data_IF_165720468394
#
_entry.id   IF_165720468394
#
_cell.length_a   1.000
_cell.length_b   1.000
_cell.length_c   1.000
_cell.angle_alpha   90.00
_cell.angle_beta   90.00
_cell.angle_gamma   90.00
#
_symmetry.space_group_name_H-M   'P 1'
#
loop_
_entity.id
_entity.type
_entity.pdbx_description
1 polymer ?
#
# COMPACT_ATOMS: atom_id res chain seq x y z
N UNK A 1 -12.51 -12.68 -3.94
CA UNK A 1 -13.13 -12.05 -5.44
C UNK A 1 -12.88 -10.76 -5.82
N UNK A 2 -12.52 -10.09 -6.92
CA UNK A 2 -12.92 -9.31 -7.16
C UNK A 2 -13.91 -8.54 -8.25
N UNK A 3 -14.13 -7.61 -8.68
CA UNK A 3 -14.84 -7.18 -9.61
C UNK A 3 -14.51 -6.75 -10.52
N UNK A 4 -14.69 -7.01 -11.93
CA UNK A 4 -13.89 -6.20 -13.29
C UNK A 4 -14.97 -5.96 -14.05
N UNK A 5 -15.37 -5.12 -14.53
CA UNK A 5 -16.46 -4.51 -15.23
C UNK A 5 -18.16 -5.32 -14.69
N UNK A 6 -17.98 -5.35 -13.53
CA UNK A 6 -18.93 -5.88 -12.83
C UNK A 6 -19.33 -7.61 -12.99
N UNK A 7 -17.96 -8.58 -12.95
CA UNK A 7 -17.81 -9.75 -13.21
C UNK A 7 -17.00 -10.38 -12.52
N UNK A 8 -17.43 -11.07 -11.44
CA UNK A 8 -16.43 -11.69 -10.48
C UNK A 8 -15.25 -12.50 -11.07
N UNK A 9 -14.14 -11.98 -10.38
CA UNK A 9 -13.01 -12.15 -10.79
C UNK A 9 -12.49 -13.13 -9.89
N UNK A 10 -11.90 -14.40 -9.40
CA UNK A 10 -11.47 -15.13 -8.93
C UNK A 10 -9.97 -14.52 -8.55
N UNK A 11 -9.48 -14.70 -6.96
CA UNK A 11 -7.86 -13.74 -6.90
C UNK A 11 -7.58 -14.77 -5.66
N UNK A 12 -6.43 -14.44 -5.14
CA UNK A 12 -6.02 -15.14 -4.05
C UNK A 12 -4.59 -14.29 -3.66
N UNK A 13 -4.56 -14.17 -2.63
CA UNK A 13 -3.26 -13.19 -2.05
C UNK A 13 -2.78 -14.35 -1.54
N UNK A 14 -1.11 -13.79 -2.15
CA UNK A 14 0.40 -14.44 -1.48
C UNK A 14 1.01 -13.35 -0.06
N UNK A 15 0.60 -14.07 1.03
CA UNK A 15 1.21 -13.85 2.09
C UNK A 15 2.62 -13.66 2.21
N UNK A 16 3.50 -14.44 1.71
CA UNK A 16 5.24 -13.54 1.85
C UNK A 16 5.83 -12.91 0.38
N UNK A 17 5.16 -12.44 -0.74
CA UNK A 17 5.38 -11.71 -1.29
C UNK A 17 4.41 -10.60 -1.09
N UNK A 18 3.21 -10.45 -0.37
CA UNK A 18 2.36 -9.47 -0.48
C UNK A 18 2.15 -8.99 -1.85
N UNK A 19 1.72 -9.77 -2.52
CA UNK A 19 0.78 -9.72 -3.94
C UNK A 19 -0.52 -10.10 -4.18
N UNK A 20 -1.13 -9.76 -5.23
CA UNK A 20 -2.34 -10.75 -5.34
C UNK A 20 -2.01 -11.65 -6.99
N UNK A 21 -2.19 -12.67 -6.94
CA UNK A 21 -2.36 -13.25 -8.01
C UNK A 21 -4.12 -13.39 -8.35
N UNK A 22 -4.57 -13.50 -10.17
CA UNK A 22 -5.57 -13.02 -10.60
C UNK A 22 -5.73 -14.18 -11.13
N UNK A 23 -7.25 -14.58 -11.29
CA UNK A 23 -7.30 -15.97 -12.33
C UNK A 23 -7.44 -15.70 -13.91
N UNK A 24 -6.37 -15.67 -14.61
CA UNK A 24 -6.59 -15.58 -16.04
C UNK A 24 -7.50 -16.29 -16.67
N UNK A 25 -8.22 -17.50 -16.62
CA UNK A 25 -9.10 -17.75 -17.56
C UNK A 25 -10.11 -16.78 -16.81
N UNK A 26 -11.10 -16.61 -15.74
CA UNK A 26 -12.12 -15.04 -15.61
C UNK A 26 -11.74 -14.31 -16.78
N UNK A 27 -10.22 -13.42 -16.36
CA UNK A 27 -10.25 -11.95 -16.76
C UNK A 27 -10.23 -12.31 -18.52
N UNK A 28 -10.19 -13.26 -18.92
CA UNK A 28 -10.22 -13.69 -20.59
C UNK A 28 -11.54 -13.61 -20.60
N UNK A 29 -12.16 -14.65 -19.97
CA UNK A 29 -13.34 -14.82 -20.27
C UNK A 29 -14.39 -13.58 -20.35
N UNK A 30 -14.45 -12.37 -19.37
CA UNK A 30 -14.74 -11.27 -19.18
C UNK A 30 -14.58 -10.20 -20.63
N UNK A 31 -12.96 -10.79 -20.87
CA UNK A 31 -12.19 -9.70 -21.97
C UNK A 31 -12.61 -10.13 -23.55
N UNK A 32 -12.84 -11.41 -23.82
CA UNK A 32 -12.75 -11.49 -25.16
C UNK A 32 -14.24 -12.01 -25.47
N UNK A 33 -15.05 -12.26 -24.12
CA UNK A 33 -16.81 -13.03 -24.55
C UNK A 33 -16.75 -14.39 -25.39
N UNK A 34 -15.51 -15.04 -24.72
CA UNK A 34 -15.38 -16.54 -25.51
C UNK A 34 -16.11 -17.68 -24.61
N UNK A 35 -17.09 -18.60 -25.33
CA UNK A 35 -18.02 -19.25 -24.93
C UNK A 35 -17.07 -19.94 -24.30
N UNK A 36 -15.51 -20.32 -24.54
CA UNK A 36 -14.83 -21.51 -24.03
C UNK A 36 -13.28 -20.19 -23.50
N UNK A 37 -13.50 -20.20 -22.63
CA UNK A 37 -12.46 -18.73 -21.84
C UNK A 37 -10.77 -19.69 -21.88
N UNK A 38 -11.30 -21.05 -21.55
CA UNK A 38 -9.58 -22.15 -21.75
C UNK A 38 -8.99 -22.12 -22.60
N UNK A 39 -9.83 -22.51 -23.22
CA UNK A 39 -9.16 -22.97 -24.66
C UNK A 39 -8.93 -21.53 -25.37
N UNK A 40 -9.48 -20.22 -25.12
CA UNK A 40 -9.05 -19.11 -25.83
C UNK A 40 -7.86 -18.65 -24.98
N UNK A 41 -7.30 -19.14 -23.65
CA UNK A 41 -6.19 -18.79 -23.04
C UNK A 41 -5.19 -19.68 -23.19
N UNK A 42 -5.59 -21.16 -23.79
CA UNK A 42 -4.29 -21.80 -24.10
C UNK A 42 -3.98 -21.35 -25.80
N UNK A 43 -4.83 -20.85 -26.56
CA UNK A 43 -4.19 -20.96 -27.71
C UNK A 43 -3.78 -19.03 -27.60
N UNK A 44 -3.87 -18.45 -26.99
CA UNK A 44 -3.28 -17.03 -26.26
C UNK A 44 -1.98 -17.40 -25.79
N UNK A 45 -1.70 -18.62 -24.87
CA UNK A 45 -0.47 -18.52 -24.50
C UNK A 45 0.21 -18.86 -25.34
N UNK A 46 0.09 -19.77 -26.21
CA UNK A 46 0.81 -20.19 -27.11
C UNK A 46 1.45 -19.48 -28.07
N UNK A 47 0.33 -18.37 -28.55
CA UNK A 47 1.15 -17.30 -29.82
C UNK A 47 1.94 -16.30 -29.12
N UNK A 48 1.76 -16.13 -27.55
CA UNK A 48 2.63 -15.45 -26.43
C UNK A 48 3.77 -15.68 -26.42
N UNK A 49 3.73 -16.96 -26.45
CA UNK A 49 5.45 -18.11 -26.35
C UNK A 49 5.99 -17.91 -27.64
N UNK A 50 5.38 -18.07 -28.67
CA UNK A 50 5.81 -17.78 -29.99
C UNK A 50 6.28 -16.87 -30.14
N UNK A 51 5.57 -15.60 -29.85
CA UNK A 51 5.86 -14.25 -29.98
C UNK A 51 7.42 -14.17 -28.89
N UNK A 52 8.19 -15.12 -28.37
CA UNK A 52 9.08 -14.93 -27.53
C UNK A 52 8.89 -14.03 -26.08
N UNK A 53 7.73 -14.05 -25.76
CA UNK A 53 7.22 -13.19 -24.90
C UNK A 53 7.52 -14.08 -23.67
N UNK A 54 8.01 -13.08 -22.57
CA UNK A 54 7.95 -13.94 -21.08
C UNK A 54 6.84 -13.75 -20.50
N UNK A 55 5.91 -13.14 -20.84
CA UNK A 55 4.60 -13.25 -19.80
C UNK A 55 4.08 -14.40 -19.12
N UNK A 56 4.45 -15.76 -20.33
CA UNK A 56 4.08 -16.76 -19.93
C UNK A 56 4.75 -17.67 -19.06
N UNK A 57 6.04 -17.26 -18.64
CA UNK A 57 7.22 -17.65 -17.94
C UNK A 57 6.75 -17.04 -16.55
N UNK A 58 5.96 -15.96 -16.61
CA UNK A 58 5.48 -15.73 -15.52
C UNK A 58 3.78 -15.80 -14.47
N UNK A 59 3.55 -16.61 -15.19
CA UNK A 59 2.55 -17.08 -14.85
C UNK A 59 2.48 -18.65 -13.74
N UNK A 60 1.70 -18.47 -12.84
CA UNK A 60 1.52 -19.16 -11.81
C UNK A 60 0.56 -20.22 -11.72
N UNK A 61 0.57 -21.07 -10.92
CA UNK A 61 -0.28 -22.19 -10.96
C UNK A 61 -1.00 -22.66 -8.88
N UNK A 62 -2.16 -21.92 -9.45
CA UNK A 62 -2.42 -22.01 -7.96
C UNK A 62 -4.36 -22.27 -7.70
N UNK A 63 -4.51 -23.25 -6.58
CA UNK A 63 -5.85 -24.05 -6.19
C UNK A 63 -6.60 -22.63 -6.39
N UNK A 64 -7.95 -22.23 -6.58
CA UNK A 64 -8.83 -21.30 -6.35
C UNK A 64 -9.83 -21.93 -6.45
N UNK A 65 -10.97 -21.58 -5.60
CA UNK A 65 -11.75 -21.99 -5.21
C UNK A 65 -13.10 -22.01 -6.24
N UNK A 66 -13.82 -22.64 -7.12
CA UNK A 66 -14.61 -22.96 -7.97
C UNK A 66 -16.17 -22.69 -7.49
N UNK A 67 -16.95 -22.05 -8.37
CA UNK A 67 -18.19 -22.38 -8.10
C UNK A 67 -18.89 -23.01 -7.06
N UNK A 68 -18.72 -24.66 -7.05
CA UNK A 68 -19.45 -25.92 -6.77
C UNK A 68 -18.49 -25.82 -5.76
N UNK A 69 -17.58 -25.26 -5.07
CA UNK A 69 -17.00 -25.00 -3.50
C UNK A 69 -15.68 -25.60 -3.93
N UNK A 70 -15.40 -26.47 -4.70
CA UNK A 70 -14.11 -26.90 -4.92
C UNK A 70 -12.87 -26.09 -4.98
N UNK A 71 -11.83 -26.33 -5.08
CA UNK A 71 -10.33 -25.97 -5.37
C UNK A 71 -9.69 -27.04 -6.68
N UNK A 72 -9.55 -26.09 -7.26
CA UNK A 72 -9.09 -26.10 -8.97
C UNK A 72 -7.91 -25.82 -9.28
N UNK A 73 -6.83 -26.16 -9.74
CA UNK A 73 -5.61 -25.60 -9.91
C UNK A 73 -6.07 -24.75 -11.26
N UNK A 74 -5.22 -23.38 -11.24
CA UNK A 74 -5.88 -22.30 -12.43
C UNK A 74 -4.35 -21.74 -12.22
N UNK A 75 -4.41 -21.03 -14.18
CA UNK A 75 -3.50 -20.48 -14.94
C UNK A 75 -3.71 -19.11 -13.68
N UNK A 76 -2.59 -18.73 -13.01
CA UNK A 76 -3.15 -17.22 -12.33
C UNK A 76 -1.78 -16.24 -12.75
N UNK A 77 -1.92 -15.18 -12.62
CA UNK A 77 -0.88 -13.47 -12.82
C UNK A 77 -0.99 -13.21 -12.23
N UNK A 78 0.03 -12.17 -11.01
CA UNK A 78 -0.06 -11.22 -10.60
C UNK A 78 -0.80 -9.76 -11.40
N UNK A 79 -1.00 -7.90 -11.00
CA UNK A 79 -1.03 -7.58 -11.43
C UNK A 79 -0.80 -6.74 -12.93
N UNK A 80 0.98 -6.53 -12.12
CA UNK A 80 2.02 -6.26 -13.79
C UNK A 80 1.57 -7.68 -14.60
N UNK A 81 1.64 -8.60 -14.38
CA UNK A 81 1.73 -9.61 -15.54
C UNK A 81 0.62 -10.04 -16.32
N UNK A 82 -0.90 -9.49 -15.88
CA UNK A 82 -2.21 -9.60 -16.14
C UNK A 82 -2.50 -8.68 -17.13
N UNK A 83 -1.58 -7.19 -16.42
CA UNK A 83 -2.26 -5.97 -17.53
C UNK A 83 -1.40 -6.26 -19.10
N UNK A 84 -0.25 -6.75 -19.27
CA UNK A 84 0.70 -7.68 -20.31
C UNK A 84 -0.43 -8.51 -20.82
N UNK A 85 -1.01 -9.40 -20.19
CA UNK A 85 -1.78 -10.27 -20.97
C UNK A 85 -2.96 -9.85 -21.75
N UNK A 86 -3.96 -8.46 -20.78
CA UNK A 86 -5.27 -7.99 -21.51
C UNK A 86 -4.75 -7.33 -22.38
N UNK A 87 -3.55 -6.42 -22.96
CA UNK A 87 -2.97 -5.82 -23.82
C UNK A 87 -3.22 -6.80 -24.98
N UNK A 88 -2.67 -8.03 -24.91
CA UNK A 88 -2.22 -9.15 -26.03
C UNK A 88 -3.86 -9.95 -26.60
N UNK A 89 -4.86 -9.05 -25.72
CA UNK A 89 -6.61 -9.84 -26.34
C UNK A 89 -6.56 -8.99 -27.47
N UNK A 90 -7.38 -9.86 -28.53
CA UNK A 90 -7.49 -8.87 -29.76
C UNK A 90 -8.88 -8.71 -29.69
N UNK A 91 -9.76 -8.07 -28.65
CA UNK A 91 -10.86 -7.63 -28.11
C UNK A 91 -11.21 -6.26 -27.81
N UNK A 92 -12.39 -6.12 -28.92
CA UNK A 92 -12.93 -4.38 -28.64
C UNK A 92 -13.54 -4.02 -27.15
N UNK A 93 -13.43 -5.42 -25.89
CA UNK A 93 -14.20 -5.79 -24.72
C UNK A 93 -12.57 -5.14 -23.93
N UNK A 94 -11.52 -5.02 -24.46
CA UNK A 94 -10.08 -5.16 -23.99
C UNK A 94 -9.74 -3.79 -24.30
N UNK A 95 -10.48 -3.35 -25.81
CA UNK A 95 -10.14 -1.68 -25.82
C UNK A 95 -10.27 -0.42 -24.88
N UNK A 96 -11.62 -0.58 -23.64
CA UNK A 96 -11.69 0.77 -22.89
C UNK A 96 -10.34 0.11 -21.70
N UNK A 97 -9.61 -0.72 -21.34
CA UNK A 97 -8.59 -1.22 -20.33
C UNK A 97 -7.52 -0.74 -21.20
N UNK A 98 -7.23 -0.84 -22.28
CA UNK A 98 -5.57 -0.49 -23.38
C UNK A 98 -5.85 1.03 -23.18
N UNK A 99 -6.70 1.22 -23.68
CA UNK A 99 -6.92 3.23 -23.77
C UNK A 99 -6.63 3.88 -22.12
N UNK A 100 -7.28 3.09 -21.34
CA UNK A 100 -6.74 3.11 -19.73
C UNK A 100 -5.16 2.94 -19.14
N UNK A 101 -4.57 2.20 -19.52
CA UNK A 101 -3.57 1.91 -19.45
C UNK A 101 -2.22 2.73 -19.91
N UNK A 102 -2.59 3.07 -21.44
CA UNK A 102 -2.03 4.49 -22.34
C UNK A 102 -2.08 5.65 -21.81
N UNK A 103 -3.66 5.83 -20.71
CA UNK A 103 -3.31 7.05 -20.26
C UNK A 103 -2.59 6.88 -18.82
N UNK A 104 -2.57 5.99 -18.29
CA UNK A 104 -1.61 6.02 -16.85
C UNK A 104 -0.16 5.83 -17.23
N UNK A 105 -0.04 5.58 -18.36
CA UNK A 105 1.28 5.56 -18.79
C UNK A 105 1.86 7.43 -19.46
N UNK A 106 0.81 7.72 -19.96
CA UNK A 106 1.05 8.58 -20.43
C UNK A 106 1.25 9.79 -18.81
N UNK A 107 0.18 9.58 -18.33
CA UNK A 107 0.16 10.34 -17.05
C UNK A 107 1.54 10.55 -15.85
N UNK A 108 2.08 9.27 -16.12
CA UNK A 108 3.52 8.95 -15.63
C UNK A 108 4.75 9.89 -16.26
N UNK A 109 4.67 9.95 -17.54
CA UNK A 109 5.72 10.46 -17.96
C UNK A 109 5.60 11.72 -18.14
N UNK A 110 4.22 12.52 -18.46
CA UNK A 110 4.03 13.88 -17.77
C UNK A 110 4.18 14.22 -16.65
N UNK A 111 3.92 13.26 -15.38
CA UNK A 111 4.71 13.40 -14.14
C UNK A 111 6.52 13.37 -14.18
N UNK A 112 6.79 12.76 -14.63
CA UNK A 112 8.39 13.39 -14.94
C UNK A 112 9.04 14.86 -15.11
N UNK A 113 8.06 15.21 -16.32
CA UNK A 113 8.32 16.34 -17.07
C UNK A 113 7.70 17.42 -15.49
N UNK A 114 6.63 17.24 -15.11
CA UNK A 114 6.26 18.28 -14.19
C UNK A 114 5.41 17.10 -12.37
N UNK A 115 6.97 17.02 -12.06
CA UNK A 115 6.79 16.65 -10.43
C UNK A 115 5.40 17.23 -9.77
N UNK A 116 5.01 18.42 -9.57
CA UNK A 116 4.15 19.21 -8.96
C UNK A 116 2.73 18.23 -9.44
N UNK A 117 2.48 17.58 -10.49
CA UNK A 117 1.31 16.91 -10.82
C UNK A 117 1.48 15.37 -10.04
N UNK A 118 2.51 14.93 -9.26
CA UNK A 118 2.62 13.66 -8.33
C UNK A 118 1.62 14.13 -7.15
N UNK A 119 1.93 15.35 -6.22
CA UNK A 119 1.24 15.94 -5.36
C UNK A 119 0.06 16.27 -5.24
N UNK A 120 -0.55 16.73 -6.94
CA UNK A 120 -1.45 16.59 -7.13
C UNK A 120 -2.85 15.42 -7.25
N UNK A 121 -1.86 14.69 -7.63
CA UNK A 121 -2.63 13.65 -8.04
C UNK A 121 -2.89 12.59 -6.47
N UNK A 122 -1.63 12.64 -5.48
CA UNK A 122 -1.94 12.25 -4.67
C UNK A 122 -3.13 13.12 -3.65
N UNK A 123 -3.00 14.08 -3.26
CA UNK A 123 -3.51 15.12 -3.11
C UNK A 123 -5.45 14.56 -3.26
N UNK A 124 -6.04 14.50 -4.79
CA UNK A 124 -7.07 14.47 -5.36
C UNK A 124 -7.28 12.86 -4.85
N UNK A 125 -6.15 12.03 -4.77
CA UNK A 125 -6.38 10.31 -4.22
C UNK A 125 -6.92 10.58 -2.94
N UNK A 126 -6.37 11.23 -2.15
CA UNK A 126 -6.66 11.72 -0.30
C UNK A 126 -8.39 11.73 -0.16
N UNK A 127 -8.46 13.42 -1.22
CA UNK A 127 -9.60 13.69 -1.22
C UNK A 127 -10.74 12.91 -1.64
N UNK A 128 -10.70 12.22 -3.39
CA UNK A 128 -11.36 11.24 -3.20
C UNK A 128 -12.02 9.93 -2.16
N UNK A 129 -11.04 9.40 -1.59
CA UNK A 129 -11.13 9.27 -0.16
C UNK A 129 -11.92 9.39 0.85
N UNK A 130 -12.46 10.57 1.02
CA UNK A 130 -12.83 11.61 1.86
C UNK A 130 -12.70 12.42 3.08
N UNK A 131 -11.04 12.38 2.98
CA UNK A 131 -10.10 12.92 3.68
C UNK A 131 -10.18 14.25 3.13
N UNK A 132 -10.20 15.49 4.44
CA UNK A 132 -10.27 16.72 4.21
C UNK A 132 -8.60 17.25 4.14
N UNK A 133 -9.12 18.37 3.61
CA UNK A 133 -7.63 19.16 2.94
C UNK A 133 -6.48 19.02 4.15
N UNK A 134 -7.01 19.85 5.53
CA UNK A 134 -6.15 20.01 6.68
C UNK A 134 -5.66 18.39 6.82
N UNK A 135 -6.52 17.82 7.06
CA UNK A 135 -5.52 16.05 7.31
C UNK A 135 -4.96 16.07 6.46
N UNK A 136 -4.66 16.34 5.03
CA UNK A 136 -4.29 15.45 3.75
C UNK A 136 -2.70 16.42 3.85
N UNK A 137 -3.02 17.93 4.37
CA UNK A 137 -1.78 18.50 4.56
C UNK A 137 -0.81 18.21 5.67
N UNK A 138 -1.33 17.93 6.85
CA UNK A 138 -0.73 16.90 8.07
C UNK A 138 0.14 15.98 7.45
N UNK A 139 -0.92 14.92 6.20
CA UNK A 139 -0.54 13.70 6.42
C UNK A 139 0.87 13.85 5.19
N UNK A 140 0.95 14.73 4.34
CA UNK A 140 1.84 15.13 3.50
C UNK A 140 3.22 15.61 3.97
N UNK A 141 3.38 16.74 5.57
CA UNK A 141 4.07 16.80 6.38
C UNK A 141 4.71 15.48 7.03
N UNK A 142 3.75 14.91 7.22
CA UNK A 142 4.01 13.35 7.81
C UNK A 142 5.50 12.56 6.89
N UNK A 143 4.61 12.07 5.42
CA UNK A 143 5.60 12.07 4.89
C UNK A 143 7.28 12.65 4.95
N UNK A 144 6.90 13.75 4.92
CA UNK A 144 8.37 14.63 4.64
C UNK A 144 9.10 14.57 5.33
N UNK A 145 8.64 14.72 6.78
CA UNK A 145 9.04 14.09 8.29
C UNK A 145 10.01 12.54 8.23
N UNK A 146 9.50 11.94 7.71
CA UNK A 146 9.58 10.69 8.04
C UNK A 146 10.66 10.50 6.62
N UNK A 147 10.46 10.61 5.58
CA UNK A 147 11.66 10.55 4.65
C UNK A 147 13.11 11.18 5.25
N UNK A 148 12.78 12.59 6.02
CA UNK A 148 14.05 13.00 6.39
C UNK A 148 14.88 12.33 7.57
N UNK A 149 13.80 11.37 8.44
CA UNK A 149 14.14 10.85 9.40
C UNK A 149 14.82 9.44 8.75
N UNK A 150 14.49 8.60 7.86
CA UNK A 150 14.69 7.66 6.98
C UNK A 150 16.22 7.83 6.60
N UNK A 151 16.53 9.18 5.80
CA UNK A 151 17.91 9.84 5.07
C UNK A 151 18.89 9.54 6.25
N UNK A 152 18.37 10.27 7.57
CA UNK A 152 19.41 10.39 8.45
C UNK A 152 19.68 8.99 9.00
N UNK A 153 18.97 8.20 9.41
CA UNK A 153 19.04 6.90 9.62
C UNK A 153 20.09 6.28 8.59
N UNK A 154 20.14 6.38 7.51
CA UNK A 154 20.81 5.84 6.66
C UNK A 154 22.08 6.68 6.50
N UNK A 155 22.10 7.55 6.70
CA UNK A 155 23.54 8.41 7.11
C UNK A 155 24.45 8.07 8.98
N UNK A 156 23.37 7.51 9.21
CA UNK A 156 24.05 6.92 10.86
C UNK A 156 24.28 4.98 10.43
N UNK A 157 24.39 4.71 9.32
CA UNK A 157 25.07 3.21 9.08
C UNK A 157 23.69 2.15 9.35
N UNK A 158 22.16 2.66 9.63
CA UNK A 158 21.15 1.93 9.36
C UNK A 158 20.63 1.23 8.12
N UNK A 159 21.43 -0.03 7.29
CA UNK A 159 21.29 -0.51 6.35
C UNK A 159 20.38 -1.61 6.22
N UNK A 160 20.04 -2.41 7.11
CA UNK A 160 18.69 -3.40 6.35
C UNK A 160 16.95 -2.79 6.80
N UNK A 161 16.36 -3.60 6.04
CA UNK A 161 14.82 -3.13 6.30
C UNK A 161 14.23 -3.16 7.98
N UNK A 162 14.67 -4.64 8.16
CA UNK A 162 13.88 -5.21 9.29
C UNK A 162 14.85 -3.64 10.49
N UNK A 163 16.03 -3.28 10.39
CA UNK A 163 16.56 -2.10 11.21
C UNK A 163 15.40 -0.59 11.55
N UNK A 164 15.57 -0.46 10.25
CA UNK A 164 14.40 0.56 10.15
C UNK A 164 12.88 0.10 10.26
N UNK A 165 12.37 -1.36 10.30
CA UNK A 165 11.36 -1.60 11.50
C UNK A 165 11.36 -1.35 13.00
N UNK A 166 12.37 -2.18 12.99
CA UNK A 166 12.73 -1.83 14.57
C UNK A 166 12.74 -0.66 15.26
N UNK A 167 13.26 0.27 14.25
CA UNK A 167 13.87 1.93 14.88
C UNK A 167 12.29 2.27 14.99
N UNK A 168 11.42 2.01 13.54
CA UNK A 168 10.13 2.71 14.16
C UNK A 168 9.52 2.05 14.73
N UNK A 169 9.38 1.05 15.31
CA UNK A 169 8.55 0.29 16.63
C UNK A 169 9.04 0.85 17.99
N UNK A 170 10.14 1.31 17.83
CA UNK A 170 10.87 1.58 19.44
C UNK A 170 10.37 3.35 19.26
N UNK A 171 10.61 3.92 18.60
CA UNK A 171 9.30 5.42 18.28
C UNK A 171 8.61 4.83 18.42
N UNK A 172 7.56 4.60 18.01
CA UNK A 172 6.01 4.17 17.96
C UNK A 172 5.87 3.62 19.52
N UNK A 173 6.21 2.51 20.00
CA UNK A 173 6.01 2.50 21.68
C UNK A 173 6.41 3.21 22.70
N UNK A 174 7.47 4.04 21.90
CA UNK A 174 7.56 5.08 23.27
C UNK A 174 6.39 6.14 23.32
N UNK A 175 6.00 6.74 21.73
CA UNK A 175 5.20 7.81 22.12
C UNK A 175 3.73 7.38 22.34
N UNK A 176 3.55 5.99 21.80
CA UNK A 176 2.00 5.72 21.90
C UNK A 176 1.91 4.43 22.60
N UNK A 177 2.99 4.00 23.35
CA UNK A 177 2.75 2.66 24.73
C UNK A 177 2.11 1.34 23.80
N UNK A 178 2.19 1.22 22.64
CA UNK A 178 2.10 -0.20 22.15
C UNK A 178 2.64 -0.12 20.71
N UNK A 179 3.27 -1.59 20.26
CA UNK A 179 4.26 -1.34 18.79
C UNK A 179 3.20 -1.40 17.30
N UNK A 180 3.88 -0.99 16.79
CA UNK A 180 3.34 -0.53 15.52
C UNK A 180 1.64 -2.04 14.37
N UNK A 181 2.53 -3.16 15.06
CA UNK A 181 1.65 -3.99 14.51
C UNK A 181 0.35 -4.50 15.59
N UNK A 182 0.35 -3.97 17.09
CA UNK A 182 -0.43 -4.10 17.88
C UNK A 182 -1.58 -3.12 17.63
N UNK A 183 -0.97 -1.52 17.66
CA UNK A 183 -2.10 -0.49 17.46
C UNK A 183 -2.54 -0.57 15.70
N UNK A 184 -1.86 -1.35 15.10
CA UNK A 184 -2.77 -1.59 13.78
C UNK A 184 -4.20 -2.58 14.18
N UNK A 185 -4.07 -3.70 14.94
CA UNK A 185 -5.12 -4.39 15.98
C UNK A 185 -5.73 -3.94 16.83
N UNK A 186 -5.36 -2.73 17.32
CA UNK A 186 -6.36 -1.61 17.87
C UNK A 186 -7.07 -1.10 17.25
N UNK A 187 -6.97 -0.75 15.92
CA UNK A 187 -7.77 0.46 14.99
C UNK A 187 -8.56 -0.82 14.27
N UNK A 188 -8.18 -2.05 14.57
CA UNK A 188 -8.63 -3.29 12.94
C UNK A 188 -8.62 -3.33 11.73
N UNK A 189 -7.22 -2.47 11.42
CA UNK A 189 -6.30 -2.73 10.13
C UNK A 189 -5.87 -4.03 9.87
N UNK A 190 -5.99 -4.35 9.17
CA UNK A 190 -5.46 -5.96 8.25
C UNK A 190 -4.03 -5.04 7.74
N UNK A 191 -4.35 -4.17 6.25
CA UNK A 191 -2.89 -4.46 5.36
C UNK A 191 -3.10 -2.99 5.27
N UNK A 192 -3.88 -2.28 6.01
CA UNK A 192 -4.02 -0.60 5.48
C UNK A 192 -2.84 0.07 6.44
N UNK A 193 -2.38 1.06 5.59
CA UNK A 193 -1.59 1.70 6.46
C UNK A 193 -1.92 2.59 7.86
N UNK A 194 -0.91 2.28 8.45
CA UNK A 194 -1.48 2.70 10.01
C UNK A 194 -1.74 4.31 10.08
N UNK A 195 -1.04 4.94 9.57
CA UNK A 195 -0.79 6.67 9.95
C UNK A 195 -2.08 7.01 8.68
N UNK A 196 -2.71 6.36 8.05
CA UNK A 196 -3.72 7.35 7.10
C UNK A 196 -4.86 6.66 7.73
N UNK A 197 -5.25 6.07 8.55
CA UNK A 197 -5.78 5.77 9.92
C UNK A 197 -5.76 6.49 11.14
N UNK A 198 -4.88 7.30 11.34
CA UNK A 198 -4.24 8.26 12.47
C UNK A 198 -5.24 9.21 12.34
N UNK A 199 -5.76 9.46 13.84
CA UNK A 199 -6.39 10.70 13.94
C UNK A 199 -5.55 11.99 14.04
N UNK A 200 -6.11 13.44 13.89
CA UNK A 200 -5.06 14.38 13.70
C UNK A 200 -4.00 14.54 14.85
N UNK A 201 -4.99 14.11 15.84
CA UNK A 201 -3.82 14.13 17.51
C UNK A 201 -2.86 12.72 17.35
N UNK A 202 -2.79 11.72 16.96
CA UNK A 202 -2.31 10.43 16.52
C UNK A 202 -0.97 11.08 15.70
N UNK A 203 -1.26 11.81 14.76
CA UNK A 203 -0.43 12.02 13.22
C UNK A 203 0.45 13.08 14.33
N UNK A 204 -0.19 13.75 14.42
CA UNK A 204 0.95 15.53 15.12
C UNK A 204 1.93 14.64 15.89
N UNK A 205 1.05 13.89 17.01
CA UNK A 205 2.17 12.82 17.65
C UNK A 205 3.29 12.49 17.47
N UNK A 206 2.77 11.42 16.69
CA UNK A 206 3.71 10.45 15.02
C UNK A 206 4.81 11.14 14.69
N UNK A 207 4.65 12.62 14.52
CA UNK A 207 5.45 13.56 13.62
C UNK A 207 6.05 13.91 14.86
N UNK A 208 6.10 14.78 15.84
CA UNK A 208 6.82 14.99 16.74
C UNK A 208 7.55 13.99 17.01
N UNK A 209 7.30 12.90 17.11
CA UNK A 209 8.30 11.54 17.88
C UNK A 209 9.68 11.23 16.87
N UNK A 210 9.31 11.34 15.40
CA UNK A 210 9.94 11.08 13.88
C UNK A 210 10.61 12.63 14.41
N UNK A 211 10.10 13.91 14.19
CA UNK A 211 11.09 14.51 14.31
C UNK A 211 11.75 15.15 15.22
N UNK A 212 11.71 14.82 16.07
CA UNK A 212 12.59 14.79 17.91
C UNK A 212 13.67 13.74 17.30
N UNK A 213 13.50 12.53 16.97
CA UNK A 213 14.19 11.17 16.74
C UNK A 213 15.13 11.72 15.51
N UNK A 214 14.83 12.71 14.72
CA UNK A 214 15.91 13.16 13.30
C UNK A 214 16.79 13.98 14.31
N UNK A 215 15.95 15.18 14.49
CA UNK A 215 17.44 15.93 15.56
C UNK A 215 17.96 15.70 16.57
N UNK A 216 17.38 14.63 17.62
CA UNK A 216 18.72 14.40 18.47
C UNK A 216 19.68 13.25 17.49
N UNK A 217 19.13 12.34 16.67
CA UNK A 217 20.26 11.76 15.84
C UNK A 217 21.29 12.97 14.88
N UNK A 218 21.07 14.08 14.45
CA UNK A 218 21.14 14.71 14.00
C UNK A 218 22.93 15.69 14.86
N UNK A 219 22.31 15.29 16.37
CA UNK A 219 23.39 15.87 17.39
C UNK A 219 24.09 15.10 18.06
N UNK A 220 23.38 13.64 18.23
CA UNK A 220 24.28 12.81 19.08
C UNK A 220 25.05 11.77 18.36
N UNK A 221 24.75 12.03 16.53
CA UNK A 221 26.06 11.11 15.54
C UNK A 221 26.01 9.66 15.73
N UNK A 222 24.69 9.41 16.37
CA UNK A 222 24.70 7.64 16.18
C UNK A 222 25.50 6.43 14.96
N UNK A 223 26.26 5.91 15.96
CA UNK A 223 26.83 5.11 14.66
C UNK A 223 26.71 3.91 14.50
N UNK A 224 25.49 2.98 15.41
CA UNK A 224 25.43 1.83 15.63
C UNK A 224 24.30 1.63 15.79
N UNK A 225 23.45 0.50 15.50
CA UNK A 225 22.12 0.38 15.05
C UNK A 225 21.67 0.27 16.73
N UNK A 226 22.83 -0.33 17.91
CA UNK A 226 21.95 0.02 19.57
C UNK A 226 21.59 1.25 19.53
N UNK A 227 22.79 2.09 19.43
CA UNK A 227 22.83 3.50 19.64
C UNK A 227 21.72 4.18 19.11
N UNK A 228 21.15 3.91 17.82
CA UNK A 228 20.24 4.09 16.72
C UNK A 228 18.91 4.21 17.59
N UNK A 229 18.42 3.38 18.28
CA UNK A 229 17.70 2.67 19.14
C UNK A 229 17.49 3.17 20.43
N UNK A 230 18.60 4.15 21.07
CA UNK A 230 18.32 4.40 22.26
C UNK A 230 17.82 6.07 21.65
N UNK A 231 18.59 6.58 20.11
CA UNK A 231 17.70 7.97 19.91
C UNK A 231 16.49 7.88 19.84
N UNK A 232 16.09 7.06 18.91
CA UNK A 232 14.98 6.48 18.79
C UNK A 232 13.86 6.34 19.41
N UNK A 233 14.03 5.84 20.85
CA UNK A 233 13.44 5.67 22.26
C UNK A 233 13.39 7.24 22.99
N UNK A 234 14.24 7.85 22.69
CA UNK A 234 14.43 9.39 23.19
C UNK A 234 13.67 10.47 22.33
N UNK A 235 13.58 10.07 21.34
CA UNK A 235 12.35 11.06 20.56
C UNK A 235 10.99 10.71 20.30
N UNK A 236 10.98 9.47 20.48
CA UNK A 236 9.47 8.88 20.98
C UNK A 236 8.83 9.07 22.37
N UNK A 237 9.98 9.06 23.42
CA UNK A 237 9.40 9.62 24.52
C UNK A 237 9.01 11.51 24.70
N UNK A 238 9.80 11.68 24.13
CA UNK A 238 9.47 13.60 23.94
C UNK A 238 8.26 13.45 23.34
N UNK A 239 7.48 12.91 22.67
CA UNK A 239 5.70 12.77 22.02
C UNK A 239 5.07 12.31 23.16
N UNK A 240 5.18 11.16 23.56
CA UNK A 240 4.77 10.56 25.02
C UNK A 240 4.36 11.58 25.68
N UNK A 241 5.91 11.70 26.40
CA UNK A 241 5.40 13.02 27.33
C UNK A 241 4.48 14.02 26.94
N UNK A 242 4.19 14.42 25.98
CA UNK A 242 3.41 15.36 25.48
C UNK A 242 1.92 14.83 25.21
N UNK A 243 2.00 13.64 25.09
CA UNK A 243 0.91 12.89 25.01
C UNK A 243 0.29 12.78 26.38
N UNK A 244 0.91 12.02 27.25
CA UNK A 244 0.61 12.30 28.82
C UNK A 244 -0.01 12.73 29.14
N UNK A 245 0.64 13.91 29.08
CA UNK A 245 0.28 15.67 29.88
C UNK A 245 -1.22 16.48 28.78
N UNK A 246 -0.82 15.64 27.82
CA UNK A 246 -3.14 16.12 27.12
C UNK A 246 -3.65 15.40 27.57
N UNK A 247 -3.77 14.04 27.76
CA UNK A 247 -4.58 12.94 27.98
C UNK A 247 -4.96 13.27 29.24
N UNK A 248 -3.99 13.67 30.76
CA UNK A 248 -4.41 13.98 31.46
C UNK A 248 -5.33 15.30 31.64
N UNK A 249 -5.36 16.24 30.77
CA UNK A 249 -6.04 17.52 30.32
C UNK A 249 -7.29 17.39 30.01
N UNK A 250 -7.54 16.09 28.47
CA UNK A 250 -8.57 15.98 28.11
C UNK A 250 -9.20 14.57 28.72
N UNK A 251 -8.62 14.48 29.84
CA UNK A 251 -9.55 13.09 30.75
C UNK A 251 -9.43 11.80 29.24
N UNK A 252 -9.04 11.47 28.49
CA UNK A 252 -9.38 10.27 27.61
C UNK A 252 -8.09 10.05 26.81
N UNK A 253 -7.95 9.25 26.42
CA UNK A 253 -6.80 8.14 25.98
C UNK A 253 -7.14 9.13 24.26
N UNK A 254 -5.88 9.27 23.75
CA UNK A 254 -5.54 9.76 21.94
C UNK A 254 -5.11 8.64 21.25
N UNK A 255 -4.61 7.58 21.82
CA UNK A 255 -4.06 6.58 20.88
C UNK A 255 -5.60 5.60 21.18
N UNK A 256 -6.13 5.79 20.32
CA UNK A 256 -7.88 5.31 19.95
C UNK A 256 -7.98 3.99 19.14
N UNK A 257 -9.14 3.82 19.13
CA UNK A 257 -9.50 2.46 18.45
C UNK A 257 -10.35 3.36 16.82
N UNK A 258 -10.39 4.72 17.01
CA UNK A 258 -10.78 5.66 15.89
C UNK A 258 -9.98 5.55 14.86
N UNK A 259 -10.72 5.40 13.76
CA UNK A 259 -10.16 5.37 12.32
C UNK A 259 -10.59 6.76 11.73
N UNK A 260 -9.47 7.61 11.12
CA UNK A 260 -10.06 9.50 10.75
C UNK A 260 -10.83 9.15 9.56
N UNK A 261 -11.17 7.88 8.99
CA UNK A 261 -12.35 7.42 8.28
C UNK A 261 -13.54 6.56 8.58
N UNK A 262 -14.12 6.88 9.12
CA UNK A 262 -15.44 6.04 9.88
C UNK A 262 -15.80 4.86 8.78
N UNK A 263 -15.31 4.61 7.50
CA UNK A 263 -15.98 3.29 7.30
C UNK A 263 -15.06 2.92 5.92
N UNK A 264 -14.88 1.42 6.31
CA UNK A 264 -14.10 0.39 5.57
C UNK A 264 -14.53 0.84 3.92
N UNK A 265 -13.20 1.41 3.53
CA UNK A 265 -13.14 2.07 1.59
C UNK A 265 -13.08 0.94 0.63
N UNK A 266 -13.28 -0.19 1.57
CA UNK A 266 -13.15 -1.55 0.48
C UNK A 266 -13.90 -1.61 -0.74
N UNK A 267 -14.98 -0.93 -1.09
CA UNK A 267 -16.29 -1.08 -1.74
C UNK A 267 -16.54 -0.24 -3.35
N UNK A 268 -15.94 1.29 -3.07
CA UNK A 268 -16.39 2.06 -3.94
C UNK A 268 -15.10 2.05 -4.90
N UNK A 269 -13.84 1.65 -4.79
CA UNK A 269 -13.06 2.21 -6.27
C UNK A 269 -13.12 1.24 -7.49
N UNK A 270 -13.79 0.40 -7.20
CA UNK A 270 -13.72 -0.16 -8.69
C UNK A 270 -15.27 0.01 -9.12
N UNK A 271 -15.99 0.90 -9.13
CA UNK A 271 -17.13 1.19 -10.11
C UNK A 271 -17.06 2.60 -10.88
N UNK A 272 -16.53 3.13 -11.00
CA UNK A 272 -15.87 4.03 -12.09
C UNK A 272 -14.77 3.00 -13.46
#
# INVERSE_FOLDING_TARGET
MALFQGHKIRRVWDDEKEIWYFSIVDIVGVLSESVDPRNYWKVLKSRLKEEGSEVVTKCNHLKLKATDGKFYLSDVADTETMFRIIQSIPSPNAEPFKLWLARVGYERVAEVEDPEKIIQRAMTTYLKKGYSKGWIDLRLKSIEIRKDLTNEWNERGVKYSNEFAILTDDITFAWAGIKTKDYKKHKSLKRENLRDNMTNLELILNMLAEASTAAISKKDEPQTFPENRIVARAGGNIAGGARKKLEKRLKRSIVSKENYLTKPQDKKLLKK
#
